data_IF_428764064092
#
_entry.id   IF_428764064092
#
_cell.length_a   1.000
_cell.length_b   1.000
_cell.length_c   1.000
_cell.angle_alpha   90.00
_cell.angle_beta   90.00
_cell.angle_gamma   90.00
#
_symmetry.space_group_name_H-M   'P 1'
#
loop_
_entity.id
_entity.type
_entity.pdbx_description
1 polymer ?
#
# COMPACT_ATOMS: atom_id res chain seq x y z
N UNK A 1 10.21 35.41 11.59
CA UNK A 1 10.50 33.52 11.54
C UNK A 1 9.77 33.48 10.16
N UNK A 2 10.71 32.16 9.81
CA UNK A 2 9.99 31.78 8.15
C UNK A 2 9.70 30.33 8.86
N UNK A 3 8.66 29.33 8.27
CA UNK A 3 8.33 28.04 8.55
C UNK A 3 9.16 27.56 7.74
N UNK A 4 9.64 26.30 8.62
CA UNK A 4 10.37 25.23 7.68
C UNK A 4 9.49 24.69 6.71
N UNK A 5 10.09 24.27 5.38
CA UNK A 5 9.76 23.91 4.24
C UNK A 5 10.52 22.77 3.88
N UNK A 6 10.83 21.53 3.51
CA UNK A 6 11.39 20.60 2.82
C UNK A 6 11.30 21.23 2.15
N UNK A 7 12.79 20.76 1.83
CA UNK A 7 13.65 20.84 -0.26
C UNK A 7 13.68 19.34 -0.31
N UNK A 8 13.77 18.86 -1.67
CA UNK A 8 14.25 17.63 -2.51
C UNK A 8 15.36 16.82 -1.83
N UNK A 9 15.28 16.30 -1.13
CA UNK A 9 16.48 15.40 -0.59
C UNK A 9 16.69 15.85 1.20
N UNK A 10 15.96 16.79 1.67
CA UNK A 10 16.06 16.92 3.13
C UNK A 10 15.44 15.85 3.94
N UNK A 11 14.84 15.20 3.18
CA UNK A 11 14.01 14.08 4.06
C UNK A 11 14.95 12.39 3.48
N UNK A 12 15.30 11.81 4.55
CA UNK A 12 15.74 10.69 4.47
C UNK A 12 14.64 9.33 4.14
N UNK A 13 14.66 8.68 3.45
CA UNK A 13 14.12 7.60 2.74
C UNK A 13 14.64 6.37 2.85
N UNK A 14 13.76 5.78 3.74
CA UNK A 14 14.29 4.32 4.97
C UNK A 14 12.91 3.47 3.94
N UNK A 15 13.86 1.95 4.31
CA UNK A 15 13.14 1.08 3.70
C UNK A 15 12.03 0.30 4.68
N UNK A 16 10.96 -0.17 4.51
CA UNK A 16 9.89 -0.99 5.97
C UNK A 16 9.63 -2.11 4.84
N UNK A 17 9.45 -3.40 5.49
CA UNK A 17 8.60 -4.60 5.32
C UNK A 17 7.81 -4.94 6.16
N UNK A 18 6.10 -5.08 5.68
CA UNK A 18 5.50 -5.37 6.78
C UNK A 18 5.05 -6.49 6.01
N UNK A 19 5.12 -7.28 6.74
CA UNK A 19 4.15 -8.90 6.85
C UNK A 19 2.36 -9.04 6.90
N UNK A 20 2.07 -9.24 5.83
CA UNK A 20 0.07 -9.07 5.66
C UNK A 20 -0.55 -10.28 6.44
N UNK A 21 0.52 -11.47 6.75
CA UNK A 21 -0.41 -12.64 7.60
C UNK A 21 -1.34 -11.51 8.66
N UNK A 22 -3.02 -12.59 7.98
CA UNK A 22 -3.60 -12.04 9.42
C UNK A 22 -3.96 -11.01 9.72
N UNK A 23 -2.96 -10.09 8.78
CA UNK A 23 -3.90 -8.71 8.87
C UNK A 23 -5.13 -8.39 7.97
N UNK A 24 -5.82 -7.59 8.76
CA UNK A 24 -6.96 -7.15 8.08
C UNK A 24 -6.38 -6.31 6.63
N UNK A 25 -6.87 -6.03 5.35
CA UNK A 25 -6.53 -5.95 4.01
C UNK A 25 -6.84 -3.68 4.27
N UNK A 26 -7.70 -3.39 4.83
CA UNK A 26 -8.39 -2.21 5.13
C UNK A 26 -7.03 -1.83 6.00
N UNK A 27 -6.46 -2.11 7.13
CA UNK A 27 -5.80 -1.72 8.19
C UNK A 27 -4.65 -1.59 8.00
N UNK A 28 -4.04 -3.15 7.28
CA UNK A 28 -2.60 -2.85 6.15
C UNK A 28 -2.64 -1.50 5.43
N UNK A 29 -3.61 -1.38 4.37
CA UNK A 29 -3.50 -0.23 3.20
C UNK A 29 -3.12 1.12 4.07
N UNK A 30 -4.08 0.92 4.83
CA UNK A 30 -3.73 2.25 5.85
C UNK A 30 -2.86 2.53 6.42
N UNK A 31 -2.05 1.67 7.29
CA UNK A 31 -0.15 1.85 7.85
C UNK A 31 0.47 2.26 6.26
N UNK A 32 0.45 1.32 5.61
CA UNK A 32 1.37 1.48 4.32
C UNK A 32 1.19 2.87 3.40
N UNK A 33 0.20 3.39 3.68
CA UNK A 33 -0.53 4.88 2.56
C UNK A 33 0.36 6.12 4.00
N UNK A 34 0.09 5.54 5.10
CA UNK A 34 1.01 6.66 6.13
C UNK A 34 2.09 6.50 5.65
N UNK A 35 2.68 5.64 5.65
CA UNK A 35 4.54 5.29 5.53
C UNK A 35 4.45 6.06 4.21
N UNK A 36 4.02 5.31 2.78
CA UNK A 36 4.08 6.10 1.66
C UNK A 36 3.82 7.83 1.14
N UNK A 37 3.43 8.23 1.92
CA UNK A 37 3.08 9.70 1.97
C UNK A 37 3.99 10.58 3.26
N UNK A 38 4.47 9.93 4.22
CA UNK A 38 5.34 9.93 5.00
C UNK A 38 4.59 10.83 6.09
N UNK A 39 4.11 10.91 6.58
CA UNK A 39 2.84 11.34 7.75
C UNK A 39 3.60 10.98 9.13
N UNK A 40 4.27 9.93 9.29
CA UNK A 40 4.76 9.41 10.25
C UNK A 40 6.03 10.87 10.84
N UNK A 41 6.27 11.72 9.73
CA UNK A 41 7.79 12.11 9.84
C UNK A 41 7.18 13.58 10.51
N UNK A 42 8.00 14.05 11.25
CA UNK A 42 7.80 15.56 11.54
C UNK A 42 8.14 16.53 10.48
N UNK A 43 8.87 16.05 9.63
CA UNK A 43 9.19 16.69 8.44
C UNK A 43 7.87 17.08 7.08
N UNK A 44 6.79 16.39 7.56
CA UNK A 44 6.17 16.19 6.62
C UNK A 44 5.41 17.46 5.63
N UNK A 45 5.36 17.92 4.74
CA UNK A 45 4.90 18.61 3.95
C UNK A 45 3.85 17.52 2.69
N UNK A 46 2.69 18.31 2.64
CA UNK A 46 1.85 17.81 1.51
C UNK A 46 2.39 18.28 0.28
N UNK A 47 3.41 18.87 -0.48
CA UNK A 47 3.98 19.59 -1.36
C UNK A 47 5.20 18.46 -1.64
N UNK A 48 5.55 17.72 -0.60
CA UNK A 48 6.93 17.16 -1.44
C UNK A 48 6.85 15.60 -0.74
N UNK A 49 7.36 14.64 -1.84
CA UNK A 49 7.48 13.65 -1.39
C UNK A 49 8.20 12.96 -0.32
N UNK A 50 8.12 13.06 1.28
CA UNK A 50 8.78 12.74 2.48
C UNK A 50 8.62 11.36 2.64
N UNK A 51 7.89 10.22 2.11
CA UNK A 51 7.17 8.97 2.70
C UNK A 51 8.56 8.17 2.35
N UNK A 52 8.18 7.03 2.39
CA UNK A 52 9.62 6.15 2.42
C UNK A 52 8.95 4.33 1.37
N UNK A 53 10.19 3.94 1.35
CA UNK A 53 9.39 2.48 0.63
C UNK A 53 9.34 1.58 1.45
N UNK A 54 8.02 1.28 0.94
CA UNK A 54 7.66 -0.20 1.20
C UNK A 54 6.83 -1.48 0.55
N UNK A 55 7.75 -2.74 1.35
CA UNK A 55 7.52 -3.81 1.47
C UNK A 55 6.61 -4.66 1.52
N UNK A 56 5.65 -5.15 1.00
CA UNK A 56 4.44 -5.85 1.34
C UNK A 56 4.75 -7.51 1.35
N UNK A 57 5.08 -8.29 1.90
CA UNK A 57 4.77 -9.57 2.04
C UNK A 57 3.56 -10.43 2.32
N UNK A 58 3.75 -11.66 2.01
CA UNK A 58 2.82 -12.84 2.22
C UNK A 58 1.44 -11.99 2.21
N UNK A 59 1.26 -11.44 0.92
CA UNK A 59 -0.15 -10.93 0.79
C UNK A 59 -1.32 -11.82 0.11
N UNK A 60 -0.48 -12.98 -0.08
CA UNK A 60 -2.03 -13.97 0.04
C UNK A 60 -2.54 -14.20 0.97
N UNK A 61 -2.30 -13.90 2.08
CA UNK A 61 -2.34 -14.10 3.58
C UNK A 61 -3.51 -13.45 3.99
N UNK A 62 -3.87 -11.89 3.33
CA UNK A 62 -4.29 -11.03 4.25
C UNK A 62 -5.48 -11.44 4.29
N UNK A 63 -6.39 -11.07 5.27
CA UNK A 63 -7.79 -11.39 5.80
C UNK A 63 -8.50 -10.65 5.05
N UNK A 64 -9.91 -10.55 4.84
CA UNK A 64 -11.02 -9.88 4.52
C UNK A 64 -12.01 -10.19 5.63
N UNK A 65 -12.39 -9.33 6.47
CA UNK A 65 -13.32 -9.40 7.47
C UNK A 65 -15.09 -9.12 6.96
N UNK A 66 -15.85 -9.54 7.62
CA UNK A 66 -17.34 -8.96 7.52
C UNK A 66 -18.11 -10.49 5.86
N UNK A 67 -17.37 -10.98 5.51
CA UNK A 67 -17.65 -11.50 4.70
C UNK A 67 -17.48 -10.73 3.27
N UNK A 68 -16.48 -9.77 2.86
CA UNK A 68 -15.85 -9.02 2.36
C UNK A 68 -15.06 -9.77 0.80
N UNK A 69 -14.81 -11.24 1.18
CA UNK A 69 -14.68 -11.71 -0.08
C UNK A 69 -15.65 -12.20 -0.91
N UNK A 70 -16.74 -12.43 -0.58
CA UNK A 70 -17.78 -12.71 -1.38
C UNK A 70 -18.26 -11.78 -1.74
N UNK A 71 -18.57 -10.83 -1.36
CA UNK A 71 -19.74 -9.26 -1.72
C UNK A 71 -18.62 -8.46 -2.11
N UNK A 72 -17.65 -8.00 -1.75
CA UNK A 72 -16.75 -7.16 -2.68
C UNK A 72 -16.13 -7.10 -4.24
N UNK A 73 -16.35 -6.73 -4.94
CA UNK A 73 -16.28 -6.39 -6.64
C UNK A 73 -14.66 -5.87 -6.36
N UNK A 74 -13.49 -6.11 -7.39
CA UNK A 74 -12.77 -5.27 -8.00
C UNK A 74 -13.76 -4.92 -9.37
N UNK A 75 -13.76 -3.51 -9.53
CA UNK A 75 -14.19 -3.19 -10.97
C UNK A 75 -12.78 -2.81 -11.75
N UNK A 76 -13.13 -2.45 -13.34
CA UNK A 76 -12.43 -2.20 -14.29
C UNK A 76 -13.24 -1.80 -15.60
N UNK A 77 -13.13 -0.84 -15.77
CA UNK A 77 -14.04 -0.38 -17.16
C UNK A 77 -12.98 -0.58 -18.47
N UNK A 78 -13.63 -0.78 -19.63
CA UNK A 78 -12.23 -0.26 -20.84
C UNK A 78 -12.90 0.64 -21.59
N UNK A 79 -13.56 1.05 -21.46
CA UNK A 79 -14.02 2.94 -21.72
C UNK A 79 -14.75 2.42 -23.28
N UNK A 80 -15.54 1.03 -23.67
CA UNK A 80 -16.46 0.74 -24.63
C UNK A 80 -18.01 0.40 -23.76
N UNK A 81 -18.86 0.51 -24.78
CA UNK A 81 -20.41 0.19 -23.97
C UNK A 81 -20.51 -1.36 -23.91
N UNK A 82 -20.74 -1.53 -22.38
CA UNK A 82 -20.43 -2.91 -21.69
C UNK A 82 -19.20 -3.34 -21.18
N UNK A 83 -18.26 -2.40 -21.24
CA UNK A 83 -17.04 -2.88 -21.01
C UNK A 83 -16.49 -2.93 -19.28
N UNK A 84 -17.59 -2.90 -18.37
CA UNK A 84 -17.34 -3.13 -16.88
C UNK A 84 -17.26 -4.81 -16.42
N UNK A 85 -15.89 -4.92 -16.47
CA UNK A 85 -15.64 -5.79 -15.47
C UNK A 85 -15.68 -5.89 -14.14
N UNK A 86 -16.39 -7.21 -13.61
CA UNK A 86 -16.12 -7.18 -12.12
C UNK A 86 -15.45 -8.63 -11.83
N UNK A 87 -15.15 -8.56 -10.92
CA UNK A 87 -14.05 -9.91 -10.28
C UNK A 87 -14.33 -10.03 -8.99
N UNK A 88 -14.99 -10.96 -8.01
CA UNK A 88 -14.62 -10.87 -6.63
C UNK A 88 -13.31 -10.98 -6.06
N UNK A 89 -13.52 -10.29 -4.89
CA UNK A 89 -12.27 -10.47 -3.98
C UNK A 89 -11.11 -12.12 -3.68
N UNK A 90 -12.63 -13.10 -3.52
CA UNK A 90 -11.94 -14.67 -3.88
C UNK A 90 -11.39 -14.71 -4.73
N UNK A 91 -11.71 -14.75 -5.80
CA UNK A 91 -10.55 -14.95 -6.93
C UNK A 91 -9.91 -14.03 -7.70
N UNK A 92 -9.68 -12.66 -7.18
CA UNK A 92 -8.64 -11.91 -6.98
C UNK A 92 -7.62 -12.16 -6.03
N UNK A 93 -7.47 -12.47 -4.86
CA UNK A 93 -6.74 -12.96 -3.67
C UNK A 93 -6.02 -14.54 -4.42
N UNK A 94 -7.01 -15.24 -5.08
CA UNK A 94 -6.52 -16.97 -5.15
C UNK A 94 -5.88 -16.24 -6.42
N UNK A 95 -5.93 -15.64 -7.40
CA UNK A 95 -4.90 -15.51 -8.36
C UNK A 95 -3.93 -14.19 -8.29
N UNK A 96 -4.56 -13.02 -7.95
CA UNK A 96 -3.22 -11.87 -7.93
C UNK A 96 -3.56 -11.79 -6.58
N UNK A 97 -2.98 -11.82 -5.13
CA UNK A 97 -3.14 -11.44 -4.35
C UNK A 97 -2.42 -9.84 -4.42
N UNK A 98 -1.24 -9.87 -5.02
CA UNK A 98 -0.46 -8.43 -4.82
C UNK A 98 -0.91 -7.26 -5.49
N UNK A 99 -2.36 -8.02 -6.61
CA UNK A 99 -3.27 -6.96 -6.82
C UNK A 99 -4.40 -6.47 -6.30
N UNK A 100 -4.62 -6.96 -5.06
CA UNK A 100 -5.92 -6.48 -4.34
C UNK A 100 -5.37 -5.08 -3.10
N UNK A 101 -3.90 -5.99 -2.82
CA UNK A 101 -2.87 -5.12 -1.83
C UNK A 101 -2.76 -3.99 -2.66
N UNK A 102 -2.43 -3.47 -3.70
CA UNK A 102 -1.33 -2.68 -3.72
C UNK A 102 -2.86 -1.85 -4.43
N UNK A 103 -4.42 -2.44 -5.35
CA UNK A 103 -5.37 -1.41 -5.45
C UNK A 103 -5.92 -0.76 -3.92
N UNK A 104 -5.85 -1.73 -3.01
CA UNK A 104 -6.39 -0.83 -1.41
C UNK A 104 -5.47 0.18 -1.19
N UNK A 105 -3.95 -0.18 -1.52
CA UNK A 105 -3.82 1.25 -1.13
C UNK A 105 -3.40 2.38 -1.81
N UNK A 106 -3.62 2.38 -3.36
CA UNK A 106 -3.55 3.35 -4.39
C UNK A 106 -5.09 4.16 -4.00
N UNK A 107 -6.12 3.34 -3.31
CA UNK A 107 -7.59 4.16 -2.85
C UNK A 107 -7.13 5.20 -2.02
N UNK A 108 -5.94 4.87 -1.05
CA UNK A 108 -5.69 5.69 0.07
C UNK A 108 -4.75 6.66 0.42
N UNK A 109 -3.96 6.75 -0.75
CA UNK A 109 -2.83 7.69 -1.73
C UNK A 109 -3.87 8.60 -2.32
N UNK A 110 -3.62 9.94 -2.24
CA UNK A 110 -3.73 10.73 -3.73
C UNK A 110 -3.91 10.24 -4.76
N UNK A 111 -4.68 10.68 -5.54
CA UNK A 111 -4.81 11.02 -7.14
C UNK A 111 -4.31 11.57 -8.10
N UNK A 112 -2.79 12.52 -7.05
CA UNK A 112 -2.53 13.29 -7.91
C UNK A 112 -1.05 12.95 -8.73
N UNK A 113 -0.37 13.75 -9.07
CA UNK A 113 0.97 13.76 -9.82
C UNK A 113 2.02 13.03 -8.48
N UNK A 114 1.87 13.18 -7.57
CA UNK A 114 2.86 13.39 -6.45
C UNK A 114 2.59 11.74 -5.79
N UNK A 115 0.61 11.64 -5.78
CA UNK A 115 0.59 10.18 -5.20
C UNK A 115 0.60 9.10 -6.09
N UNK A 116 1.36 9.37 -6.90
CA UNK A 116 1.12 8.62 -8.67
C UNK A 116 3.20 8.26 -7.95
N UNK A 117 3.86 9.17 -8.13
CA UNK A 117 5.21 9.09 -7.64
C UNK A 117 5.65 8.32 -6.08
N UNK A 118 4.54 8.43 -5.09
CA UNK A 118 4.49 7.93 -3.81
C UNK A 118 4.21 6.14 -4.04
N UNK A 119 3.21 5.91 -4.88
CA UNK A 119 2.71 4.44 -5.39
C UNK A 119 4.18 3.95 -5.88
N UNK A 120 5.32 4.41 -6.89
CA UNK A 120 6.26 3.45 -6.92
C UNK A 120 7.56 3.30 -6.03
N UNK A 121 6.72 3.66 -4.89
CA UNK A 121 7.83 3.55 -4.10
C UNK A 121 7.09 1.88 -2.93
N UNK A 122 5.79 1.45 -3.37
CA UNK A 122 5.31 0.36 -2.83
C UNK A 122 5.25 -0.74 -3.70
N UNK A 123 6.00 -2.21 -3.18
CA UNK A 123 6.39 -3.10 -3.54
C UNK A 123 5.81 -4.23 -2.89
N UNK A 124 4.71 -4.72 -3.66
CA UNK A 124 4.11 -6.35 -3.07
C UNK A 124 4.44 -7.52 -3.29
N UNK A 125 4.28 -8.19 -2.87
CA UNK A 125 5.30 -9.48 -2.93
C UNK A 125 3.72 -10.77 -2.66
N UNK A 126 3.35 -11.67 -2.99
CA UNK A 126 2.41 -12.10 -2.71
C UNK A 126 3.08 -13.75 -1.76
N UNK A 127 4.49 -14.08 -1.60
CA UNK A 127 4.78 -14.87 -0.56
C UNK A 127 5.83 -14.56 0.45
N UNK A 128 6.83 -15.00 0.51
CA UNK A 128 7.60 -14.05 2.18
C UNK A 128 8.95 -13.78 1.64
N UNK A 129 9.47 -13.78 0.20
CA UNK A 129 10.76 -13.56 -0.33
C UNK A 129 10.38 -12.26 -1.11
N UNK A 130 11.40 -11.14 -1.09
CA UNK A 130 11.79 -10.05 -1.63
C UNK A 130 12.88 -10.18 -2.44
N UNK A 131 13.37 -9.48 -3.50
CA UNK A 131 14.61 -8.74 -3.89
C UNK A 131 15.36 -7.77 -3.58
N UNK A 132 14.59 -6.91 -2.38
CA UNK A 132 14.86 -6.05 -1.73
C UNK A 132 16.21 -5.89 -0.54
N UNK A 133 16.59 -7.50 -0.23
CA UNK A 133 17.61 -7.72 0.86
C UNK A 133 18.57 -6.72 1.16
N UNK A 134 19.41 -6.43 -0.48
CA UNK A 134 20.35 -5.22 -0.34
C UNK A 134 20.16 -3.61 0.18
N UNK A 135 19.17 -3.35 0.27
CA UNK A 135 18.06 -2.20 0.72
C UNK A 135 18.43 -2.71 2.44
N UNK A 136 18.41 -3.34 2.77
CA UNK A 136 18.22 -3.48 4.52
C UNK A 136 16.94 -3.19 4.89
N UNK A 137 15.68 -3.80 4.50
CA UNK A 137 14.17 -2.91 4.88
C UNK A 137 14.07 -3.24 6.60
N UNK A 138 14.04 -2.38 6.97
CA UNK A 138 13.41 -2.55 8.62
C UNK A 138 12.00 -3.30 8.65
N UNK A 139 12.05 -3.80 9.33
CA UNK A 139 10.83 -4.74 9.77
C UNK A 139 9.80 -3.62 10.89
N UNK A 140 8.72 -3.44 10.03
CA UNK A 140 7.25 -2.66 10.52
C UNK A 140 6.32 -3.41 11.14
N UNK A 141 5.99 -3.54 12.06
CA UNK A 141 4.87 -4.27 13.16
C UNK A 141 3.13 -3.61 12.90
N UNK A 142 1.96 -4.17 12.51
CA UNK A 142 1.00 -3.64 12.50
C UNK A 142 0.96 -4.28 14.14
N UNK A 143 0.60 -3.04 14.83
CA UNK A 143 -0.17 -3.08 16.13
C UNK A 143 -1.46 -3.86 16.09
N UNK A 144 -2.35 -4.17 15.11
CA UNK A 144 -3.96 -4.28 15.20
C UNK A 144 -4.01 -5.34 13.78
N UNK A 145 -3.78 -6.65 15.08
CA UNK A 145 -3.65 -7.78 14.22
C UNK A 145 -5.50 -8.06 13.98
N UNK A 146 -6.13 -8.68 13.11
CA UNK A 146 -7.63 -8.84 13.22
C UNK A 146 -8.03 -9.71 14.16
N UNK A 147 -9.02 -9.53 15.02
CA UNK A 147 -9.43 -10.37 15.94
C UNK A 147 -10.59 -10.53 15.55
#
# INVERSE_FOLDING_TARGET
MRTYTPKPGDVEKRWYVIDATDVVLGRLAAQAATLLRGKHKPQFAPNEDCGDYVIIINADKVVLTNGKAEKKFAYRHSGYPGGLKAVPYTELLATRPERAVSKAVKGMVPHTKLGRAQLKKLKVYAGSEHPHASQNPQPFEITQVAQ
#
